data_IF_802349588984
#
_entry.id   IF_802349588984
#
_cell.length_a   1.000
_cell.length_b   1.000
_cell.length_c   1.000
_cell.angle_alpha   90.00
_cell.angle_beta   90.00
_cell.angle_gamma   90.00
#
_symmetry.space_group_name_H-M   'P 1'
#
loop_
_entity.id
_entity.type
_entity.pdbx_description
1 polymer ?
#
# COMPACT_ATOMS: atom_id res chain seq x y z
N UNK A 1 -10.35 -9.73 1.16
CA UNK A 1 -10.30 -8.51 0.25
C UNK A 1 -11.57 -8.81 -0.55
N UNK A 2 -12.39 -8.59 -0.14
CA UNK A 2 -13.71 -8.44 -0.68
C UNK A 2 -14.17 -7.30 -1.58
N UNK A 3 -15.30 -7.31 -2.49
CA UNK A 3 -15.43 -6.56 -3.81
C UNK A 3 -15.57 -5.43 -3.00
N UNK A 4 -16.48 -5.15 -1.56
CA UNK A 4 -16.40 -3.67 -0.76
C UNK A 4 -15.70 -3.77 0.14
N UNK A 5 -14.67 -4.48 0.92
CA UNK A 5 -13.68 -4.25 1.70
C UNK A 5 -12.57 -4.82 1.37
N UNK A 6 -11.34 -3.68 1.11
CA UNK A 6 -10.59 -4.48 0.43
C UNK A 6 -9.17 -3.19 0.33
N UNK A 7 -8.05 -3.33 0.17
CA UNK A 7 -6.80 -2.36 0.34
C UNK A 7 -6.86 -1.62 -1.37
N UNK A 8 -7.39 -0.72 -1.01
CA UNK A 8 -7.18 0.08 -2.71
C UNK A 8 -5.68 0.16 -3.23
N UNK A 9 -4.77 0.12 -2.20
CA UNK A 9 -3.33 0.42 -2.61
C UNK A 9 -2.56 0.62 -1.52
N UNK A 10 -1.06 0.13 -1.86
CA UNK A 10 -0.26 0.09 -0.84
C UNK A 10 0.94 0.98 -1.32
N UNK A 11 1.67 1.77 -0.33
CA UNK A 11 2.59 2.74 -1.19
C UNK A 11 3.91 2.88 0.12
N UNK A 12 5.09 2.83 -0.78
CA UNK A 12 5.98 3.21 0.52
C UNK A 12 6.75 4.49 -0.15
N UNK A 13 6.92 5.30 0.93
CA UNK A 13 8.06 6.91 0.58
C UNK A 13 8.83 6.19 1.32
N UNK A 14 10.22 7.05 0.26
CA UNK A 14 11.41 6.40 0.53
C UNK A 14 12.90 7.75 -0.28
N UNK A 15 13.04 8.60 0.58
CA UNK A 15 13.75 9.56 0.02
C UNK A 15 13.79 10.35 -0.54
N UNK A 16 11.38 10.52 0.01
CA UNK A 16 11.10 12.21 -0.88
C UNK A 16 10.00 11.68 -2.22
N UNK A 17 10.30 10.26 -2.47
CA UNK A 17 9.66 9.58 -3.14
C UNK A 17 8.58 9.04 -3.17
N UNK A 18 7.79 8.17 -3.89
CA UNK A 18 6.45 7.90 -3.55
C UNK A 18 6.55 6.44 -4.54
N UNK A 19 5.90 5.34 -4.08
CA UNK A 19 5.90 4.42 -4.96
C UNK A 19 4.41 3.36 -4.52
N UNK A 20 3.81 3.64 -5.50
CA UNK A 20 2.57 3.17 -4.70
C UNK A 20 1.86 2.00 -6.36
N UNK A 21 1.23 0.90 -5.53
CA UNK A 21 0.90 0.14 -6.09
C UNK A 21 -0.41 -0.41 -5.86
N UNK A 22 -1.35 -0.04 -6.66
CA UNK A 22 -2.96 -0.43 -6.59
C UNK A 22 -3.62 -1.82 -6.83
N UNK A 23 -4.40 -2.23 -5.59
CA UNK A 23 -4.88 -3.40 -6.28
C UNK A 23 -6.26 -3.13 -6.57
N UNK A 24 -6.77 -4.20 -6.87
CA UNK A 24 -8.12 -4.94 -7.03
C UNK A 24 -8.84 -5.69 -5.81
N UNK A 25 -10.27 -5.50 -5.90
CA UNK A 25 -10.76 -6.37 -4.57
C UNK A 25 -10.77 -8.22 -5.42
N UNK A 26 -10.29 -8.49 -4.25
CA UNK A 26 -10.00 -10.26 -4.77
C UNK A 26 -8.30 -10.30 -4.72
N UNK A 27 -7.63 -9.26 -4.69
CA UNK A 27 -6.37 -9.29 -5.29
C UNK A 27 -5.76 -10.09 -3.56
N UNK A 28 -4.49 -10.34 -3.18
CA UNK A 28 -3.81 -10.33 -1.92
C UNK A 28 -3.09 -9.00 -1.31
N UNK A 29 -3.54 -8.45 -0.18
CA UNK A 29 -3.39 -7.34 0.44
C UNK A 29 -1.77 -7.08 0.61
N UNK A 30 -1.05 -7.16 -0.89
CA UNK A 30 0.29 -7.47 -0.56
C UNK A 30 0.92 -6.66 -2.03
N UNK A 31 2.43 -6.64 -1.55
CA UNK A 31 3.11 -5.98 -3.26
C UNK A 31 4.31 -5.94 -2.49
N UNK A 32 5.16 -6.00 -3.57
CA UNK A 32 7.11 -5.91 -3.55
C UNK A 32 7.64 -5.29 -3.82
N UNK A 33 8.00 -4.05 -3.17
CA UNK A 33 9.04 -3.12 -3.73
C UNK A 33 10.15 -3.29 -3.48
N UNK A 34 11.14 -3.31 -4.47
CA UNK A 34 12.67 -3.28 -4.44
C UNK A 34 13.36 -2.08 -5.09
N UNK A 35 14.38 -2.48 -4.42
CA UNK A 35 15.58 -1.21 -4.08
C UNK A 35 15.35 0.18 -3.80
N UNK A 36 14.53 0.01 -2.16
CA UNK A 36 14.14 0.78 -1.41
C UNK A 36 15.42 1.69 -0.13
N UNK A 37 15.64 2.42 0.16
CA UNK A 37 16.43 2.66 1.21
C UNK A 37 16.24 2.27 2.29
N UNK A 38 17.49 2.39 3.10
CA UNK A 38 17.49 1.78 5.26
C UNK A 38 16.31 2.19 5.87
N UNK A 39 15.29 3.71 5.29
CA UNK A 39 14.25 4.24 6.38
C UNK A 39 13.39 4.30 5.15
N UNK A 40 12.08 4.05 5.57
CA UNK A 40 11.01 3.82 4.19
C UNK A 40 9.82 4.30 5.44
N UNK A 41 8.73 4.56 5.02
CA UNK A 41 7.31 4.55 5.54
C UNK A 41 6.65 3.64 4.81
N UNK A 42 5.91 2.52 5.30
CA UNK A 42 4.82 1.56 4.60
C UNK A 42 3.93 2.99 4.85
N UNK A 43 2.71 2.74 4.35
CA UNK A 43 1.31 3.24 3.93
C UNK A 43 0.42 2.02 3.28
N UNK A 44 -0.94 2.12 3.70
CA UNK A 44 -1.75 1.03 3.16
C UNK A 44 -3.13 1.63 3.19
N UNK A 45 -4.03 1.57 2.21
CA UNK A 45 -5.35 2.13 2.48
C UNK A 45 -6.66 1.58 2.08
N UNK A 46 -7.68 1.06 3.17
CA UNK A 46 -8.66 0.48 3.08
C UNK A 46 -9.98 1.34 2.41
N UNK A 47 -10.57 0.93 1.63
CA UNK A 47 -11.84 1.35 1.39
C UNK A 47 -12.41 1.76 2.64
N UNK A 48 -12.86 1.38 3.44
CA UNK A 48 -13.59 1.58 4.37
C UNK A 48 -12.97 2.41 5.59
N UNK A 49 -11.84 1.35 6.18
CA UNK A 49 -10.72 2.04 7.00
C UNK A 49 -9.97 3.40 6.97
N UNK A 50 -9.53 3.47 5.51
CA UNK A 50 -9.11 5.09 6.07
C UNK A 50 -7.89 4.30 5.02
N UNK A 51 -6.44 5.61 6.10
CA UNK A 51 -5.59 5.09 5.66
C UNK A 51 -4.64 4.56 6.58
N UNK A 52 -3.54 3.80 6.49
CA UNK A 52 -3.02 3.65 7.92
C UNK A 52 -1.82 3.29 7.62
N UNK A 53 -0.84 3.97 8.26
CA UNK A 53 0.65 3.91 8.30
C UNK A 53 2.06 3.34 9.67
N UNK A 54 2.90 2.75 9.28
CA UNK A 54 3.93 2.76 10.09
C UNK A 54 5.35 2.95 9.61
#
# INVERSE_FOLDING_TARGET
MEEKYFIEWIEVLDKGKSYRHYLNPGELPETVFKSLGKSITALEYCNVHGLWKS
#
